data_IF_154220095650
#
_entry.id   IF_154220095650
#
_cell.length_a   1.000
_cell.length_b   1.000
_cell.length_c   1.000
_cell.angle_alpha   90.00
_cell.angle_beta   90.00
_cell.angle_gamma   90.00
#
_symmetry.space_group_name_H-M   'P 1'
#
loop_
_entity.id
_entity.type
_entity.pdbx_description
1 polymer ?
#
# COMPACT_ATOMS: atom_id res chain seq x y z
N UNK A 1 46.60 -66.35 12.61
CA UNK A 1 46.97 -67.13 14.00
C UNK A 1 47.99 -66.48 14.93
N UNK A 2 47.84 -67.00 16.18
CA UNK A 2 48.15 -65.94 17.38
C UNK A 2 49.61 -65.07 17.85
N UNK A 3 49.36 -63.97 18.10
CA UNK A 3 50.00 -62.70 19.03
C UNK A 3 51.56 -63.03 20.02
N UNK A 4 52.18 -62.22 20.41
CA UNK A 4 53.03 -61.44 20.17
C UNK A 4 54.65 -61.05 20.88
N UNK A 5 55.35 -60.25 21.12
CA UNK A 5 55.41 -59.51 22.29
C UNK A 5 55.82 -58.15 21.73
N UNK A 6 55.34 -57.50 23.22
CA UNK A 6 55.95 -55.62 23.12
C UNK A 6 57.19 -55.25 22.99
N UNK A 7 57.30 -53.81 23.24
CA UNK A 7 57.01 -52.38 23.21
C UNK A 7 57.94 -51.68 22.87
N UNK A 8 57.59 -50.26 22.56
CA UNK A 8 57.35 -49.40 23.41
C UNK A 8 56.24 -48.19 22.56
N UNK A 9 55.56 -47.64 22.96
CA UNK A 9 55.34 -45.92 23.44
C UNK A 9 54.88 -45.29 22.30
N UNK A 10 53.89 -45.18 21.78
CA UNK A 10 52.66 -44.04 22.13
C UNK A 10 51.49 -43.28 21.24
N UNK A 11 50.77 -43.69 21.23
CA UNK A 11 49.36 -42.60 20.85
C UNK A 11 48.39 -43.85 20.26
N UNK A 12 47.79 -44.30 20.52
CA UNK A 12 46.33 -45.21 20.22
C UNK A 12 45.72 -45.18 18.57
N UNK A 13 46.78 -45.14 17.89
CA UNK A 13 46.04 -45.04 16.42
C UNK A 13 45.15 -46.90 16.21
N UNK A 14 44.20 -46.36 17.06
CA UNK A 14 43.08 -47.41 16.26
C UNK A 14 43.06 -47.55 14.64
N UNK A 15 43.45 -48.35 13.84
CA UNK A 15 43.30 -48.82 12.41
C UNK A 15 42.40 -49.40 12.19
N UNK A 16 41.75 -49.38 10.91
CA UNK A 16 40.49 -50.14 10.58
C UNK A 16 40.88 -50.59 9.18
N UNK A 17 40.42 -51.88 8.70
CA UNK A 17 40.93 -52.47 6.99
C UNK A 17 39.82 -52.57 6.54
N UNK A 18 39.17 -52.29 5.57
CA UNK A 18 38.37 -52.18 4.77
C UNK A 18 38.77 -53.37 3.17
N UNK A 19 38.35 -54.08 3.06
CA UNK A 19 38.29 -54.61 1.72
C UNK A 19 37.39 -54.33 0.46
N UNK A 20 37.69 -54.63 -0.51
CA UNK A 20 36.81 -53.93 -1.26
C UNK A 20 37.61 -54.73 -2.94
N UNK A 21 36.48 -55.44 -3.14
CA UNK A 21 37.20 -56.12 -5.18
C UNK A 21 36.37 -54.69 -6.06
N UNK A 22 36.63 -53.71 -6.02
CA UNK A 22 36.21 -52.14 -6.73
C UNK A 22 37.23 -51.31 -6.27
N UNK A 23 37.54 -50.70 -7.48
CA UNK A 23 38.61 -49.31 -7.42
C UNK A 23 38.28 -48.29 -6.93
N UNK A 24 36.96 -48.31 -5.69
CA UNK A 24 36.67 -47.57 -5.26
C UNK A 24 35.84 -47.77 -3.72
N UNK A 25 35.67 -47.39 -2.64
CA UNK A 25 35.01 -47.56 -1.56
C UNK A 25 34.71 -46.02 -0.72
N UNK A 26 33.28 -46.23 -0.09
CA UNK A 26 32.86 -45.26 0.61
C UNK A 26 33.03 -45.36 2.09
N UNK A 27 34.04 -44.92 2.69
CA UNK A 27 34.46 -44.74 4.77
C UNK A 27 33.31 -43.64 5.14
N UNK A 28 32.52 -44.56 5.78
CA UNK A 28 31.52 -43.49 6.59
C UNK A 28 31.72 -44.26 8.00
N UNK A 29 31.29 -42.94 8.71
CA UNK A 29 31.18 -43.53 10.33
C UNK A 29 32.67 -42.71 10.57
N UNK A 30 33.20 -41.49 10.43
CA UNK A 30 34.53 -40.73 10.65
C UNK A 30 33.96 -39.81 11.87
N UNK A 31 34.71 -40.00 12.74
CA UNK A 31 34.71 -39.06 13.80
C UNK A 31 35.21 -37.56 13.32
N UNK A 32 34.08 -36.47 13.90
CA UNK A 32 34.65 -35.07 13.43
C UNK A 32 35.60 -34.78 14.05
N UNK A 33 36.08 -33.53 13.34
CA UNK A 33 37.75 -32.83 13.51
C UNK A 33 39.08 -33.57 14.09
N UNK A 34 38.66 -34.96 13.27
CA UNK A 34 40.01 -36.38 13.70
C UNK A 34 40.88 -35.95 11.94
N UNK A 35 41.75 -36.32 12.26
CA UNK A 35 43.29 -36.45 10.94
C UNK A 35 42.83 -37.85 11.06
N UNK A 36 42.63 -38.21 9.84
CA UNK A 36 42.94 -40.16 9.40
C UNK A 36 43.91 -39.82 8.23
N UNK A 37 44.62 -41.12 8.05
CA UNK A 37 45.76 -41.53 7.34
C UNK A 37 44.87 -43.08 6.92
N UNK A 38 45.22 -42.63 5.38
CA UNK A 38 44.62 -44.10 4.48
C UNK A 38 45.72 -44.48 3.93
N UNK A 39 45.79 -46.15 3.58
CA UNK A 39 46.59 -46.61 2.88
C UNK A 39 46.24 -47.76 2.08
N UNK A 40 46.76 -48.03 0.82
CA UNK A 40 45.53 -48.53 -0.16
C UNK A 40 46.99 -49.74 -0.40
N UNK A 41 46.18 -50.84 -0.88
CA UNK A 41 47.39 -52.08 -1.28
C UNK A 41 46.70 -52.94 -2.61
N UNK A 42 47.01 -53.51 -3.17
CA UNK A 42 46.24 -54.44 -4.04
C UNK A 42 46.41 -56.06 -3.60
N UNK A 43 45.66 -56.67 -3.65
CA UNK A 43 45.74 -58.11 -3.74
C UNK A 43 45.18 -58.55 -5.03
N UNK A 44 46.51 -59.83 -5.17
CA UNK A 44 46.08 -60.96 -6.26
C UNK A 44 46.25 -62.01 -5.83
N UNK A 45 45.95 -63.42 -6.48
CA UNK A 45 46.45 -64.95 -6.15
C UNK A 45 48.15 -64.89 -5.69
N UNK A 46 49.15 -64.20 -6.17
CA UNK A 46 50.23 -63.85 -5.22
C UNK A 46 50.63 -63.37 -4.47
N UNK A 47 49.50 -62.38 -3.48
CA UNK A 47 49.50 -61.96 -2.62
C UNK A 47 49.30 -60.89 -2.25
N UNK A 48 49.47 -59.71 -1.27
CA UNK A 48 49.57 -58.81 -1.13
C UNK A 48 50.81 -57.75 -2.08
N UNK A 49 50.24 -56.85 -2.57
CA UNK A 49 51.14 -55.41 -2.74
C UNK A 49 51.29 -54.49 -1.89
N UNK A 50 52.68 -53.92 -2.90
CA UNK A 50 52.88 -52.55 -1.71
C UNK A 50 51.61 -51.54 -1.53
N UNK A 51 52.15 -50.84 -0.47
CA UNK A 51 50.66 -50.04 0.15
C UNK A 51 51.46 -48.82 -0.65
N UNK A 52 50.08 -48.27 -0.78
CA UNK A 52 50.04 -46.63 -1.41
C UNK A 52 50.75 -45.47 -0.49
N UNK A 53 51.69 -44.56 -1.39
CA UNK A 53 51.30 -43.38 -0.30
C UNK A 53 50.75 -43.14 0.68
N UNK A 54 50.90 -42.73 1.75
CA UNK A 54 49.78 -42.12 2.71
C UNK A 54 49.00 -41.28 2.51
N UNK A 55 47.89 -40.98 2.21
CA UNK A 55 46.80 -39.66 2.21
C UNK A 55 46.12 -39.45 3.43
N UNK A 56 46.49 -38.24 4.10
CA UNK A 56 45.82 -37.75 5.34
C UNK A 56 44.87 -36.95 5.04
N UNK A 57 43.78 -36.88 5.24
CA UNK A 57 42.16 -36.17 5.44
C UNK A 57 41.69 -35.88 6.65
N UNK A 58 41.46 -34.47 7.07
CA UNK A 58 40.68 -34.04 8.08
C UNK A 58 39.13 -34.29 8.22
N UNK A 59 38.59 -34.83 8.91
CA UNK A 59 37.31 -34.38 8.82
C UNK A 59 36.75 -32.84 9.08
N UNK A 60 36.11 -32.37 8.68
CA UNK A 60 35.62 -30.75 9.09
C UNK A 60 34.60 -31.37 9.93
N UNK A 61 34.09 -30.18 10.46
CA UNK A 61 32.98 -30.18 11.69
C UNK A 61 31.74 -30.56 10.65
N UNK A 62 31.04 -31.61 11.11
CA UNK A 62 29.47 -31.31 10.89
C UNK A 62 28.91 -30.75 11.49
N UNK A 63 28.15 -29.75 11.09
CA UNK A 63 26.86 -29.33 11.88
C UNK A 63 26.70 -30.52 12.76
N UNK A 64 26.63 -30.19 14.38
CA UNK A 64 26.08 -31.12 14.66
C UNK A 64 24.55 -31.43 14.38
N UNK A 65 23.93 -32.58 14.45
CA UNK A 65 22.64 -33.39 13.71
C UNK A 65 21.56 -32.46 14.36
N UNK A 66 21.61 -30.99 13.65
CA UNK A 66 20.22 -30.39 14.45
C UNK A 66 19.40 -31.08 14.63
N UNK A 67 18.96 -31.41 16.22
CA UNK A 67 17.98 -31.31 16.34
C UNK A 67 16.53 -30.14 16.11
N UNK A 68 16.14 -30.70 14.90
CA UNK A 68 15.44 -29.91 13.99
C UNK A 68 13.83 -31.14 13.85
N UNK A 69 14.20 -31.95 14.85
CA UNK A 69 12.80 -32.58 15.53
C UNK A 69 12.43 -31.59 16.16
N UNK A 70 11.20 -30.79 15.99
CA UNK A 70 10.38 -30.09 16.78
C UNK A 70 10.59 -28.40 16.73
N UNK A 71 10.63 -28.19 15.42
CA UNK A 71 9.65 -26.42 14.89
C UNK A 71 7.81 -27.23 15.60
N UNK A 72 7.68 -27.09 16.70
CA UNK A 72 6.45 -27.10 16.88
C UNK A 72 5.24 -27.22 15.93
N UNK A 73 4.46 -28.52 15.44
CA UNK A 73 3.53 -28.22 14.23
C UNK A 73 2.73 -27.09 14.46
N UNK A 74 2.44 -26.76 15.52
CA UNK A 74 0.69 -25.99 15.87
C UNK A 74 1.95 -24.30 15.63
N UNK A 75 3.11 -24.53 15.67
CA UNK A 75 3.58 -22.60 15.43
C UNK A 75 3.74 -22.47 13.45
N UNK A 76 3.94 -23.94 13.07
CA UNK A 76 4.12 -23.72 11.48
C UNK A 76 2.70 -23.57 11.07
N UNK A 77 1.30 -23.77 11.80
CA UNK A 77 0.23 -24.33 11.15
C UNK A 77 -0.56 -22.51 11.68
N UNK A 78 0.16 -22.23 12.52
CA UNK A 78 -0.50 -20.39 12.94
C UNK A 78 -0.19 -19.66 12.42
N UNK A 79 1.72 -20.05 11.79
CA UNK A 79 2.13 -19.40 10.80
C UNK A 79 1.62 -19.03 9.26
N UNK A 80 1.36 -20.29 9.07
CA UNK A 80 0.45 -20.79 7.54
C UNK A 80 -1.05 -19.25 7.60
N UNK A 81 -1.88 -20.36 8.61
CA UNK A 81 -3.05 -19.39 8.71
C UNK A 81 -2.64 -17.91 8.79
N UNK A 82 -2.24 -17.26 9.86
CA UNK A 82 -2.05 -15.89 10.18
C UNK A 82 -1.77 -15.21 8.54
N UNK A 83 -0.79 -16.04 7.85
CA UNK A 83 -0.23 -15.10 6.39
C UNK A 83 -1.58 -15.46 5.76
N UNK A 84 -2.46 -16.47 5.76
CA UNK A 84 -3.49 -16.16 4.39
C UNK A 84 -4.84 -15.18 5.15
N UNK A 85 -5.26 -15.38 6.35
CA UNK A 85 -5.60 -14.33 6.68
C UNK A 85 -5.42 -12.58 6.84
N UNK A 86 -4.03 -12.64 7.12
CA UNK A 86 -3.44 -11.01 6.75
C UNK A 86 -3.20 -10.86 5.36
N UNK A 87 -2.94 -11.71 4.63
CA UNK A 87 -3.46 -11.60 2.47
C UNK A 87 -4.63 -11.53 2.68
N UNK A 88 -5.94 -11.97 3.53
CA UNK A 88 -7.40 -12.07 2.34
C UNK A 88 -7.84 -10.53 3.11
N UNK A 89 -7.11 -9.87 4.36
CA UNK A 89 -7.39 -8.40 4.71
C UNK A 89 -6.96 -7.19 4.20
N UNK A 90 -5.26 -7.77 3.72
CA UNK A 90 -4.80 -6.31 2.71
C UNK A 90 -5.43 -6.51 1.28
N UNK A 91 -6.04 -7.70 0.52
CA UNK A 91 -6.56 -7.47 -0.67
C UNK A 91 -8.10 -7.08 -0.49
N UNK A 92 -9.01 -7.75 0.76
CA UNK A 92 -10.41 -6.87 1.34
C UNK A 92 -10.43 -5.00 1.07
N UNK A 93 -9.00 -4.74 1.90
CA UNK A 93 -8.87 -3.31 2.53
C UNK A 93 -8.31 -2.56 1.40
N UNK A 94 -7.75 -2.86 0.06
CA UNK A 94 -7.48 -3.08 -1.13
C UNK A 94 -8.36 -2.71 -2.60
N UNK A 95 -9.42 -3.95 -1.83
CA UNK A 95 -10.99 -3.63 -2.82
C UNK A 95 -11.65 -2.82 -2.58
N UNK A 96 -11.79 -2.52 -1.21
CA UNK A 96 -12.64 -1.58 -0.74
C UNK A 96 -11.91 -0.25 -0.84
N UNK A 97 -10.41 0.15 -0.43
CA UNK A 97 -10.30 1.50 -1.40
C UNK A 97 -10.20 1.69 -2.26
N UNK A 98 -10.07 0.51 -3.25
CA UNK A 98 -10.21 0.85 -4.79
C UNK A 98 -11.86 0.68 -5.08
N UNK A 99 -12.64 0.12 -4.28
CA UNK A 99 -13.96 0.82 -4.59
C UNK A 99 -14.46 2.42 -3.99
N UNK A 100 -13.95 2.35 -2.70
CA UNK A 100 -13.97 3.90 -2.35
C UNK A 100 -13.03 5.01 -3.28
N UNK A 101 -12.58 4.88 -3.94
CA UNK A 101 -11.73 5.60 -4.96
C UNK A 101 -12.61 5.54 -6.31
N UNK A 102 -13.12 3.97 -6.99
CA UNK A 102 -13.92 3.97 -8.02
C UNK A 102 -15.58 4.64 -7.48
N UNK A 103 -15.92 4.90 -6.50
CA UNK A 103 -16.83 5.52 -5.69
C UNK A 103 -17.15 7.04 -6.00
N UNK A 104 -15.67 7.13 -5.70
CA UNK A 104 -15.19 8.94 -5.43
C UNK A 104 -15.18 9.52 -7.45
N UNK A 105 -14.66 8.34 -8.08
CA UNK A 105 -14.35 8.64 -9.43
C UNK A 105 -15.94 8.31 -10.22
N UNK A 106 -16.85 8.00 -9.93
CA UNK A 106 -17.80 7.81 -10.34
C UNK A 106 -19.11 8.45 -10.50
N UNK A 107 -18.63 9.27 -9.23
CA UNK A 107 -19.78 10.81 -8.74
C UNK A 107 -18.79 11.47 -9.23
N UNK A 108 -17.47 11.62 -9.82
CA UNK A 108 -17.21 13.01 -10.30
C UNK A 108 -17.48 12.77 -11.88
N UNK A 109 -17.10 11.77 -12.52
CA UNK A 109 -17.30 10.95 -14.20
C UNK A 109 -19.06 11.30 -14.20
N UNK A 110 -19.90 11.11 -12.97
CA UNK A 110 -21.28 11.26 -13.45
C UNK A 110 -21.76 12.83 -13.03
N UNK A 111 -21.10 13.67 -13.08
CA UNK A 111 -21.14 15.38 -13.30
C UNK A 111 -20.72 15.83 -14.20
N UNK A 112 -19.30 15.07 -14.51
CA UNK A 112 -18.30 15.20 -16.04
C UNK A 112 -19.67 14.73 -17.11
N UNK A 113 -20.72 13.43 -16.79
CA UNK A 113 -21.47 13.23 -18.11
C UNK A 113 -22.65 13.88 -18.47
N UNK A 114 -22.81 14.91 -17.38
CA UNK A 114 -23.63 16.05 -17.66
C UNK A 114 -22.96 17.16 -18.45
N UNK A 115 -21.50 17.59 -18.16
CA UNK A 115 -21.03 18.35 -18.65
C UNK A 115 -20.68 18.32 -20.19
N UNK A 116 -20.74 16.87 -20.61
CA UNK A 116 -19.93 16.61 -21.82
C UNK A 116 -21.38 16.92 -23.05
N UNK A 117 -22.18 16.98 -22.87
CA UNK A 117 -23.67 17.37 -23.21
C UNK A 117 -23.95 18.87 -23.62
N UNK A 118 -23.27 19.82 -23.79
CA UNK A 118 -23.85 21.23 -23.82
C UNK A 118 -22.76 21.92 -24.46
N UNK A 119 -23.04 21.89 -25.70
CA UNK A 119 -21.78 22.29 -27.13
C UNK A 119 -21.86 23.75 -26.79
N UNK A 120 -20.90 24.21 -26.95
CA UNK A 120 -19.84 25.69 -26.74
C UNK A 120 -21.27 26.33 -25.86
N UNK A 121 -20.98 26.25 -24.54
CA UNK A 121 -21.86 27.88 -24.08
C UNK A 121 -20.83 28.91 -24.01
N UNK A 122 -21.87 29.74 -25.11
CA UNK A 122 -20.63 30.67 -25.18
C UNK A 122 -21.60 31.59 -23.73
N UNK A 123 -20.22 32.71 -22.96
CA UNK A 123 -20.21 33.17 -22.10
C UNK A 123 -22.01 34.19 -22.34
N UNK A 124 -23.08 34.12 -21.54
CA UNK A 124 -24.43 35.08 -21.64
C UNK A 124 -24.13 36.35 -20.56
N UNK A 125 -23.92 37.31 -21.14
CA UNK A 125 -23.35 38.18 -20.34
C UNK A 125 -25.05 38.53 -19.21
N UNK A 126 -24.84 38.52 -18.32
CA UNK A 126 -26.02 38.58 -17.51
C UNK A 126 -26.87 40.05 -17.47
N UNK A 127 -26.36 41.33 -18.48
CA UNK A 127 -27.27 42.12 -18.21
C UNK A 127 -28.31 42.16 -19.71
N UNK A 128 -27.90 40.85 -20.10
CA UNK A 128 -28.82 40.26 -21.36
C UNK A 128 -30.22 39.93 -20.60
N UNK A 129 -30.47 39.86 -19.10
CA UNK A 129 -31.38 39.74 -18.57
C UNK A 129 -32.03 40.77 -18.14
N UNK A 130 -33.66 41.18 -18.07
CA UNK A 130 -34.34 42.21 -17.33
C UNK A 130 -34.16 42.13 -16.01
N UNK A 131 -34.22 40.78 -15.49
CA UNK A 131 -34.08 40.24 -14.38
C UNK A 131 -33.26 39.43 -13.76
N UNK A 132 -32.04 39.73 -13.02
CA UNK A 132 -31.07 39.61 -12.16
C UNK A 132 -31.31 37.69 -11.56
N UNK A 133 -32.98 37.90 -11.37
CA UNK A 133 -32.83 36.62 -10.66
C UNK A 133 -33.24 35.43 -11.37
N UNK A 134 -33.80 35.79 -12.85
CA UNK A 134 -33.70 34.60 -13.97
C UNK A 134 -32.09 34.21 -13.99
N UNK A 135 -31.21 35.16 -14.29
CA UNK A 135 -29.64 35.02 -14.31
C UNK A 135 -29.29 34.03 -13.46
N UNK A 136 -29.55 34.26 -12.22
CA UNK A 136 -29.18 33.43 -10.98
C UNK A 136 -29.44 31.80 -11.13
N UNK A 137 -30.73 32.08 -11.41
CA UNK A 137 -32.14 30.92 -11.43
C UNK A 137 -30.78 29.93 -12.50
N UNK A 138 -30.69 30.50 -13.70
CA UNK A 138 -29.99 29.95 -15.27
C UNK A 138 -28.81 29.14 -14.53
N UNK A 139 -27.65 30.15 -13.79
CA UNK A 139 -26.54 29.63 -13.94
C UNK A 139 -26.01 29.75 -12.26
N UNK A 140 -27.20 29.76 -10.93
CA UNK A 140 -26.37 29.21 -9.94
C UNK A 140 -27.19 28.32 -9.38
N UNK A 141 -26.88 27.77 -8.40
CA UNK A 141 -27.46 26.75 -7.73
C UNK A 141 -28.20 26.91 -6.45
N UNK A 142 -29.76 27.27 -6.56
CA UNK A 142 -29.95 27.01 -5.16
C UNK A 142 -29.68 26.48 -4.02
N UNK A 143 -29.34 26.80 -2.91
CA UNK A 143 -28.84 26.49 -1.64
C UNK A 143 -29.73 26.60 -0.64
N UNK A 144 -30.47 25.69 0.06
CA UNK A 144 -31.05 25.17 1.30
C UNK A 144 -30.27 26.16 2.43
N UNK A 145 -30.48 26.94 3.68
CA UNK A 145 -30.01 27.89 4.24
C UNK A 145 -29.59 26.67 5.69
N UNK A 146 -30.20 25.75 5.22
CA UNK A 146 -29.73 24.33 6.61
C UNK A 146 -28.59 23.73 6.61
N UNK A 147 -28.42 23.66 4.67
CA UNK A 147 -26.92 23.23 4.52
C UNK A 147 -25.68 24.63 4.41
N UNK A 148 -26.19 25.53 5.48
CA UNK A 148 -25.28 25.91 5.58
C UNK A 148 -24.73 26.72 6.77
N UNK A 149 -23.69 26.48 7.42
CA UNK A 149 -22.91 27.05 8.83
C UNK A 149 -22.09 28.11 8.67
N UNK A 150 -22.65 29.62 9.25
CA UNK A 150 -21.95 30.47 8.95
C UNK A 150 -20.79 30.39 10.42
N UNK A 151 -19.67 30.67 10.60
CA UNK A 151 -18.55 30.58 11.42
C UNK A 151 -18.05 32.38 11.94
N UNK A 152 -17.26 33.00 10.75
CA UNK A 152 -16.43 33.78 11.83
C UNK A 152 -16.76 35.26 10.25
N UNK A 153 -16.72 36.48 11.07
CA UNK A 153 -16.79 37.49 9.19
C UNK A 153 -15.04 37.25 9.27
N UNK A 154 -14.92 36.87 8.12
CA UNK A 154 -12.81 37.02 7.31
C UNK A 154 -13.12 38.14 6.90
N UNK A 155 -13.83 38.94 6.42
CA UNK A 155 -13.70 40.52 5.62
C UNK A 155 -15.10 41.50 5.17
N UNK A 156 -15.10 42.60 5.04
CA UNK A 156 -16.02 43.33 4.27
C UNK A 156 -16.01 43.68 2.93
N UNK A 157 -16.94 42.98 2.32
CA UNK A 157 -16.97 43.53 0.90
C UNK A 157 -17.78 44.66 0.48
N UNK A 158 -17.80 45.02 -0.60
CA UNK A 158 -19.06 46.11 -1.68
C UNK A 158 -20.35 45.82 -0.80
N UNK A 159 -20.88 44.75 -0.87
CA UNK A 159 -22.15 44.45 -0.59
C UNK A 159 -22.48 44.09 0.74
N UNK A 160 -21.56 43.61 1.62
CA UNK A 160 -21.74 43.46 3.37
C UNK A 160 -20.69 42.61 3.73
N UNK A 161 -20.78 41.59 4.77
CA UNK A 161 -19.88 41.02 4.92
C UNK A 161 -19.26 39.94 4.47
N UNK A 162 -17.86 39.14 4.16
CA UNK A 162 -17.84 37.94 3.77
C UNK A 162 -17.83 37.12 4.67
N UNK A 163 -18.03 36.10 4.86
CA UNK A 163 -17.93 35.09 6.13
C UNK A 163 -16.73 33.95 6.14
N UNK A 164 -16.59 33.12 6.78
CA UNK A 164 -15.96 31.81 6.56
C UNK A 164 -17.37 31.37 7.12
N UNK A 165 -17.49 29.57 6.62
CA UNK A 165 -18.36 28.70 6.97
C UNK A 165 -18.12 27.50 6.22
N UNK A 166 -18.96 26.28 6.82
CA UNK A 166 -19.00 25.37 6.64
C UNK A 166 -20.26 25.09 5.36
N UNK A 167 -20.27 24.38 4.30
CA UNK A 167 -21.21 23.70 3.21
C UNK A 167 -21.37 22.24 3.63
N UNK A 168 -22.75 21.78 3.61
CA UNK A 168 -22.75 20.19 3.87
C UNK A 168 -24.32 20.08 3.09
N UNK A 169 -24.18 19.48 1.74
CA UNK A 169 -24.49 18.93 0.89
C UNK A 169 -25.17 17.41 1.19
N UNK A 170 -26.50 17.32 0.95
CA UNK A 170 -27.08 15.52 1.18
C UNK A 170 -26.45 15.02 0.88
N UNK A 171 -25.38 13.50 0.93
CA UNK A 171 -24.36 12.60 -0.02
C UNK A 171 -23.05 13.39 0.26
N UNK A 172 -23.18 14.51 0.21
CA UNK A 172 -21.55 15.18 -0.29
C UNK A 172 -20.60 15.42 1.37
N UNK A 173 -19.62 15.31 1.69
CA UNK A 173 -18.50 15.71 2.80
C UNK A 173 -18.83 17.02 2.50
N UNK A 174 -18.78 17.26 4.17
CA UNK A 174 -18.65 18.81 4.48
C UNK A 174 -17.63 19.80 3.53
N UNK A 175 -17.52 21.03 3.67
CA UNK A 175 -16.42 21.69 2.62
C UNK A 175 -16.30 23.02 3.20
N UNK A 176 -15.22 23.48 3.78
CA UNK A 176 -15.25 24.91 3.81
C UNK A 176 -15.33 26.33 2.84
N UNK A 177 -16.41 27.20 3.30
CA UNK A 177 -16.64 28.31 2.16
C UNK A 177 -16.50 29.28 2.77
N UNK A 178 -16.46 30.12 1.44
CA UNK A 178 -16.76 31.49 1.77
C UNK A 178 -18.27 32.21 1.28
N UNK A 179 -18.51 33.11 2.49
CA UNK A 179 -20.35 33.25 2.48
C UNK A 179 -20.07 34.49 2.24
N UNK A 180 -20.68 35.27 1.06
CA UNK A 180 -20.55 36.76 0.73
C UNK A 180 -21.92 37.34 1.16
N UNK A 181 -22.44 38.34 1.59
CA UNK A 181 -23.79 38.55 2.34
C UNK A 181 -24.03 39.94 2.07
N UNK A 182 -25.41 39.74 1.61
CA UNK A 182 -25.94 41.43 1.25
C UNK A 182 -26.49 41.82 2.54
N UNK A 183 -26.21 42.97 3.18
CA UNK A 183 -25.88 43.62 4.04
C UNK A 183 -27.98 44.56 4.17
N UNK A 184 -28.27 44.12 5.45
CA UNK A 184 -29.95 44.31 5.58
C UNK A 184 -30.09 46.24 4.88
N UNK A 185 -30.80 46.58 4.21
CA UNK A 185 -31.66 47.73 3.80
C UNK A 185 -30.89 47.98 2.97
N UNK A 186 -30.08 47.17 1.85
CA UNK A 186 -29.49 47.33 0.73
C UNK A 186 -30.72 48.06 -0.24
N UNK A 187 -29.88 48.63 -1.24
CA UNK A 187 -30.81 49.11 -2.50
C UNK A 187 -30.96 48.21 -3.37
N UNK A 188 -32.08 48.47 -4.39
CA UNK A 188 -32.41 47.35 -5.58
C UNK A 188 -30.86 47.26 -6.22
N UNK A 189 -30.83 48.73 -6.90
CA UNK A 189 -29.23 48.32 -7.39
C UNK A 189 -28.20 47.35 -6.87
N UNK A 190 -27.47 47.56 -5.83
CA UNK A 190 -27.25 46.67 -4.80
C UNK A 190 -27.06 45.10 -4.73
N UNK A 191 -28.57 44.92 -4.64
CA UNK A 191 -29.03 43.63 -4.66
C UNK A 191 -29.06 42.91 -6.05
N UNK A 192 -28.98 43.97 -7.91
CA UNK A 192 -28.81 43.94 -9.00
C UNK A 192 -27.45 43.18 -8.95
N UNK A 193 -26.51 44.22 -8.68
CA UNK A 193 -25.03 43.99 -8.82
C UNK A 193 -24.52 42.47 -8.07
N UNK A 194 -24.81 42.86 -6.54
CA UNK A 194 -24.74 41.09 -5.71
C UNK A 194 -25.13 40.30 -6.71
N UNK A 195 -26.31 39.99 -6.80
CA UNK A 195 -26.93 38.90 -7.88
C UNK A 195 -26.19 38.70 -9.33
N UNK A 196 -25.73 39.76 -9.93
CA UNK A 196 -24.85 39.73 -11.27
C UNK A 196 -23.93 39.23 -11.03
N UNK A 197 -22.75 39.18 -9.57
CA UNK A 197 -21.92 38.39 -9.43
C UNK A 197 -21.82 37.45 -9.56
N UNK A 198 -22.70 36.66 -8.55
CA UNK A 198 -22.85 35.34 -8.61
C UNK A 198 -23.74 34.58 -10.00
N UNK A 199 -24.37 35.11 -10.92
CA UNK A 199 -24.63 35.21 -12.22
C UNK A 199 -23.56 34.92 -13.02
N UNK A 200 -22.32 35.66 -12.88
CA UNK A 200 -21.24 35.24 -14.16
C UNK A 200 -20.51 34.33 -13.11
N UNK A 201 -20.15 34.37 -12.28
CA UNK A 201 -19.22 33.20 -11.38
C UNK A 201 -20.30 31.79 -11.66
N UNK A 202 -21.19 31.53 -11.31
CA UNK A 202 -22.27 30.30 -12.31
C UNK A 202 -21.88 29.68 -13.41
N UNK A 203 -21.46 31.12 -14.35
CA UNK A 203 -21.47 30.42 -15.73
C UNK A 203 -19.88 29.44 -15.67
N UNK A 204 -18.64 29.63 -15.30
CA UNK A 204 -16.95 29.23 -15.22
C UNK A 204 -17.34 27.76 -14.10
N UNK A 205 -16.60 26.79 -14.80
CA UNK A 205 -16.29 25.51 -14.00
C UNK A 205 -14.58 25.55 -14.48
N UNK A 206 -14.16 26.01 -14.25
CA UNK A 206 -12.78 26.06 -14.22
C UNK A 206 -11.22 26.08 -13.36
N UNK A 207 -10.32 25.32 -13.02
CA UNK A 207 -9.19 25.25 -12.45
C UNK A 207 -8.48 27.06 -11.57
N UNK A 208 -8.86 27.49 -12.65
CA UNK A 208 -7.77 29.03 -12.25
C UNK A 208 -8.98 29.77 -12.07
N UNK A 209 -10.66 29.35 -11.47
CA UNK A 209 -11.33 30.45 -11.31
C UNK A 209 -12.02 30.23 -10.21
N UNK A 210 -12.53 31.22 -9.59
CA UNK A 210 -13.16 30.61 -8.14
C UNK A 210 -14.63 29.92 -8.32
N UNK A 211 -14.56 29.18 -8.04
CA UNK A 211 -16.11 28.48 -7.79
C UNK A 211 -17.30 28.52 -7.05
N UNK A 212 -18.13 28.91 -7.88
CA UNK A 212 -19.48 29.33 -7.32
C UNK A 212 -19.92 27.87 -6.38
N UNK A 213 -20.22 27.74 -5.28
CA UNK A 213 -20.86 26.27 -4.84
C UNK A 213 -22.48 26.49 -4.99
N UNK A 214 -22.87 27.88 -4.98
CA UNK A 214 -24.00 28.01 -4.59
C UNK A 214 -24.80 29.54 -4.35
N UNK A 215 -26.03 29.82 -4.38
CA UNK A 215 -26.90 31.15 -3.71
C UNK A 215 -27.90 30.50 -2.80
N UNK A 216 -28.06 31.49 -1.64
CA UNK A 216 -29.30 31.59 -1.23
C UNK A 216 -30.35 32.91 -1.40
N UNK A 217 -31.48 32.49 -2.32
CA UNK A 217 -31.79 33.40 -3.24
C UNK A 217 -33.87 33.78 -2.33
N UNK A 218 -34.11 32.37 -1.76
CA UNK A 218 -35.15 32.67 -0.58
C UNK A 218 -35.06 32.28 0.57
N UNK A 219 -35.57 33.93 1.24
CA UNK A 219 -35.58 33.41 2.47
C UNK A 219 -37.46 32.81 3.10
N UNK A 220 -37.52 32.18 3.97
CA UNK A 220 -39.02 31.85 4.39
C UNK A 220 -39.20 32.86 5.51
#
# INVERSE_FOLDING_TARGET
CVSPPRRLDQNERSYRIIKTSSRNTDIKGLTPLTSYVFHVRARTAAGYGEFSAPFQFMTNSVPAPIIGDGTNSTVLLVSVVGSVVLLLILISAFVISRRRSKYSKAKQDADEEKHLHQGVRIYIDPFTYEDPNQAVREFAKEIDVSCIKIEKVIGIGEFGEVCSGRLKMPGKREICVAIKTLKAGYTDKQRRDFLSEASIMGQFDHPNIIHLEGVVTKCK
#
